data_IF_086287856345
#
_entry.id   IF_086287856345
#
_cell.length_a   1.000
_cell.length_b   1.000
_cell.length_c   1.000
_cell.angle_alpha   90.00
_cell.angle_beta   90.00
_cell.angle_gamma   90.00
#
_symmetry.space_group_name_H-M   'P 1'
#
loop_
_entity.id
_entity.type
_entity.pdbx_description
1 polymer ?
#
# COMPACT_ATOMS: atom_id res chain seq x y z
N UNK A 1 -12.57 10.26 -10.81
CA UNK A 1 -11.17 9.69 -10.04
C UNK A 1 -12.18 8.08 -10.65
N UNK A 2 -11.86 7.18 -11.05
CA UNK A 2 -12.63 5.86 -11.60
C UNK A 2 -12.10 4.87 -10.29
N UNK A 3 -11.65 5.27 -9.03
CA UNK A 3 -11.51 4.44 -7.67
C UNK A 3 -12.76 5.16 -6.70
N UNK A 4 -13.23 4.43 -5.78
CA UNK A 4 -13.33 5.00 -4.69
C UNK A 4 -12.95 4.02 -3.53
N UNK A 5 -12.13 5.41 -2.90
CA UNK A 5 -11.31 4.74 -1.77
C UNK A 5 -11.82 5.18 -0.77
N UNK A 6 -11.24 3.67 0.55
CA UNK A 6 -12.20 3.50 1.35
C UNK A 6 -11.42 3.50 2.91
N UNK A 7 -11.03 4.44 3.68
CA UNK A 7 -10.25 4.27 5.04
C UNK A 7 -10.05 2.92 5.48
N UNK A 8 -9.73 1.87 5.80
CA UNK A 8 -9.47 0.79 6.71
C UNK A 8 -9.95 1.58 8.10
N UNK A 9 -10.45 0.64 8.70
CA UNK A 9 -10.92 1.10 10.31
C UNK A 9 -11.96 0.03 10.90
N UNK A 10 -12.51 0.79 11.80
CA UNK A 10 -13.92 -0.39 12.40
C UNK A 10 -14.63 0.60 12.93
N UNK A 11 -14.14 1.87 12.96
CA UNK A 11 -14.66 3.36 13.23
C UNK A 11 -16.05 3.14 12.30
N UNK A 12 -17.12 3.57 13.14
CA UNK A 12 -18.59 4.20 12.05
C UNK A 12 -18.54 5.69 11.45
N UNK A 13 -17.78 6.56 12.26
CA UNK A 13 -17.40 7.64 11.60
C UNK A 13 -15.89 7.53 10.99
N UNK A 14 -15.51 7.67 9.46
CA UNK A 14 -14.84 7.74 8.42
C UNK A 14 -13.09 8.58 9.00
N UNK A 15 -13.59 9.90 9.77
CA UNK A 15 -12.82 10.61 10.39
C UNK A 15 -11.76 10.06 11.60
N UNK A 16 -12.41 9.20 12.58
CA UNK A 16 -11.87 8.61 13.38
C UNK A 16 -11.36 7.29 13.73
N UNK A 17 -11.23 6.43 12.00
CA UNK A 17 -10.07 5.53 11.45
C UNK A 17 -9.18 5.30 11.73
N UNK A 18 -8.79 4.69 12.72
CA UNK A 18 -7.00 4.27 12.91
C UNK A 18 -6.92 2.95 11.99
N UNK A 19 -6.47 3.18 11.08
CA UNK A 19 -6.21 2.14 9.82
C UNK A 19 -5.18 1.68 10.43
N UNK A 20 -4.99 0.13 9.99
CA UNK A 20 -4.13 -0.44 10.14
C UNK A 20 -3.81 -1.75 9.26
N UNK A 21 -2.64 -2.37 8.78
CA UNK A 21 -2.33 -3.65 8.04
C UNK A 21 -3.48 -4.35 8.42
N UNK A 22 -3.69 -4.62 9.80
CA UNK A 22 -4.65 -5.95 10.09
C UNK A 22 -5.88 -5.45 9.62
N UNK A 23 -6.43 -4.08 10.02
CA UNK A 23 -7.91 -3.88 9.61
C UNK A 23 -8.03 -3.96 8.20
N UNK A 24 -7.03 -3.76 6.78
CA UNK A 24 -7.10 -3.93 5.91
C UNK A 24 -7.20 -5.76 5.22
N UNK A 25 -6.56 -6.48 6.16
CA UNK A 25 -6.46 -7.97 5.85
C UNK A 25 -7.96 -8.39 6.28
N UNK A 26 -8.25 -7.96 7.25
CA UNK A 26 -9.69 -8.86 8.24
C UNK A 26 -10.74 -7.98 6.94
N UNK A 27 -10.91 -7.09 6.71
CA UNK A 27 -12.19 -6.52 5.98
C UNK A 27 -11.86 -7.08 4.35
N UNK A 28 -10.68 -7.09 3.83
CA UNK A 28 -10.58 -8.41 2.42
C UNK A 28 -11.12 -9.11 2.65
N UNK A 29 -11.12 -10.45 3.35
CA UNK A 29 -11.66 -11.73 4.11
C UNK A 29 -12.91 -11.64 4.28
N UNK A 30 -13.55 -10.61 5.15
CA UNK A 30 -15.07 -10.76 4.92
C UNK A 30 -15.63 -10.00 3.99
N UNK A 31 -14.95 -9.31 3.43
CA UNK A 31 -15.97 -8.78 2.19
C UNK A 31 -15.64 -9.45 1.10
N UNK A 32 -14.75 -10.41 0.35
CA UNK A 32 -14.59 -11.62 -0.14
C UNK A 32 -15.97 -12.45 0.05
N UNK A 33 -16.39 -12.81 1.04
CA UNK A 33 -17.85 -13.09 1.37
C UNK A 33 -18.85 -12.29 0.95
N UNK A 34 -18.96 -11.20 0.72
CA UNK A 34 -20.25 -9.95 0.76
C UNK A 34 -20.21 -9.76 -0.43
N UNK A 35 -19.07 -9.91 -1.52
CA UNK A 35 -19.57 -8.91 -3.16
C UNK A 35 -18.83 -9.42 -4.08
N UNK A 36 -19.47 -9.25 -5.06
CA UNK A 36 -18.29 -9.60 -6.46
C UNK A 36 -17.84 -8.39 -6.96
N UNK A 37 -17.64 -7.33 -5.93
CA UNK A 37 -17.37 -6.02 -6.58
C UNK A 37 -15.71 -5.94 -6.70
N UNK A 38 -15.36 -5.66 -8.05
CA UNK A 38 -13.41 -5.53 -7.79
C UNK A 38 -13.01 -4.74 -6.47
N UNK A 39 -12.15 -5.56 -5.64
CA UNK A 39 -10.77 -4.64 -4.66
C UNK A 39 -10.42 -5.34 -4.41
N UNK A 40 -9.52 -4.25 -4.25
CA UNK A 40 -7.37 -3.97 -3.97
C UNK A 40 -7.75 -3.66 -2.31
N UNK A 41 -6.95 -4.54 -1.65
CA UNK A 41 -6.40 -4.14 -0.36
C UNK A 41 -5.43 -3.67 -0.58
N UNK A 42 -5.23 -2.73 -0.23
CA UNK A 42 -3.32 -1.50 -0.19
C UNK A 42 -2.56 -1.65 0.98
N UNK A 43 -1.62 -2.49 0.99
CA UNK A 43 -0.54 -2.70 1.91
C UNK A 43 0.57 -1.81 2.02
N UNK A 44 1.19 -1.23 2.88
CA UNK A 44 2.25 -0.89 2.70
C UNK A 44 3.75 -1.64 2.82
N UNK A 45 4.58 -1.31 2.12
CA UNK A 45 5.94 -2.26 1.72
C UNK A 45 6.61 -2.05 2.95
N UNK A 46 6.43 -2.03 4.27
CA UNK A 46 7.06 -2.10 5.77
C UNK A 46 7.20 -3.60 6.82
N UNK A 47 7.43 -3.63 7.31
CA UNK A 47 7.15 -5.19 8.23
C UNK A 47 5.78 -5.64 8.25
N UNK A 48 5.13 -4.89 9.05
CA UNK A 48 3.58 -5.28 9.72
C UNK A 48 2.58 -4.69 8.55
N UNK A 49 3.14 -4.04 6.99
CA UNK A 49 1.75 -4.28 6.18
C UNK A 49 2.42 -5.63 5.10
N UNK A 50 3.77 -6.28 4.74
CA UNK A 50 4.30 -7.40 4.42
C UNK A 50 3.76 -8.72 5.73
N UNK A 51 3.58 -8.55 6.96
CA UNK A 51 3.14 -9.53 7.94
C UNK A 51 1.73 -10.14 7.81
N UNK A 52 0.87 -9.16 7.48
CA UNK A 52 -0.43 -8.93 6.98
C UNK A 52 -0.92 -9.52 5.95
N UNK A 53 -0.31 -8.83 4.81
CA UNK A 53 0.08 -9.65 3.37
C UNK A 53 -0.08 -11.19 3.42
N UNK A 54 0.68 -11.73 3.82
CA UNK A 54 1.45 -13.08 3.81
C UNK A 54 0.02 -13.93 4.92
N UNK A 55 -0.08 -13.15 6.14
CA UNK A 55 -1.26 -13.50 6.75
C UNK A 55 -2.55 -13.32 6.18
N UNK A 56 -2.92 -13.11 4.58
CA UNK A 56 -4.00 -13.27 3.91
C UNK A 56 -4.45 -14.82 4.00
N UNK A 57 -5.74 -15.09 3.88
CA UNK A 57 -6.27 -16.47 4.41
C UNK A 57 -5.79 -17.75 2.78
N UNK A 58 -4.81 -18.47 3.34
CA UNK A 58 -4.55 -19.45 2.10
C UNK A 58 -6.01 -20.15 1.55
N UNK A 59 -7.09 -20.41 2.18
CA UNK A 59 -7.78 -21.02 1.38
C UNK A 59 -8.54 -20.28 0.41
N UNK A 60 -8.49 -19.39 0.50
CA UNK A 60 -9.31 -18.62 -0.62
C UNK A 60 -8.25 -17.26 -1.69
N UNK A 61 -7.42 -17.02 -1.03
CA UNK A 61 -5.90 -16.24 -1.41
C UNK A 61 -4.92 -17.15 -1.86
N UNK A 62 -4.59 -16.54 -3.39
CA UNK A 62 -2.89 -17.18 -3.58
C UNK A 62 -1.85 -17.75 -2.63
N UNK A 63 -0.99 -18.33 -2.91
CA UNK A 63 0.37 -18.47 -1.46
C UNK A 63 0.74 -17.62 -1.74
N UNK A 64 1.51 -17.03 -0.82
CA UNK A 64 2.26 -16.17 -0.83
C UNK A 64 3.39 -16.49 -1.06
N UNK A 65 4.22 -15.13 -2.03
CA UNK A 65 5.65 -15.94 -2.62
C UNK A 65 6.40 -13.83 -2.25
N UNK A 66 7.15 -13.87 -1.70
CA UNK A 66 8.15 -12.75 -1.66
C UNK A 66 8.64 -11.94 -2.92
N UNK A 67 8.37 -12.83 -3.81
CA UNK A 67 8.89 -11.86 -5.22
C UNK A 67 7.49 -11.30 -5.66
N UNK A 68 6.51 -11.83 -5.31
CA UNK A 68 5.21 -11.58 -5.59
C UNK A 68 4.40 -10.21 -4.87
N UNK A 69 4.20 -8.87 -5.33
CA UNK A 69 3.61 -7.72 -4.40
C UNK A 69 2.34 -8.21 -4.48
N UNK A 70 1.66 -8.77 -4.94
CA UNK A 70 0.50 -8.83 -5.03
C UNK A 70 -0.48 -10.31 -5.00
N UNK A 71 -1.09 -10.72 -4.32
CA UNK A 71 -2.04 -12.34 -4.13
C UNK A 71 -3.71 -11.62 -4.41
N UNK A 72 -3.76 -12.94 -5.51
CA UNK A 72 -5.36 -12.71 -5.47
C UNK A 72 -5.99 -13.71 -5.27
N UNK A 73 -7.52 -13.36 -4.66
CA UNK A 73 -8.92 -14.22 -4.58
C UNK A 73 -8.54 -15.39 -5.24
N UNK A 74 -8.80 -16.46 -5.23
CA UNK A 74 -8.96 -17.56 -6.17
C UNK A 74 -9.95 -17.85 -6.94
N UNK A 75 -11.14 -16.91 -6.65
CA UNK A 75 -12.31 -17.13 -7.32
C UNK A 75 -12.97 -15.61 -7.71
N UNK A 76 -12.31 -14.80 -7.36
CA UNK A 76 -12.87 -13.57 -7.36
C UNK A 76 -12.44 -12.39 -7.90
N UNK A 77 -12.51 -11.09 -8.03
CA UNK A 77 -11.74 -10.07 -8.70
C UNK A 77 -11.32 -9.21 -7.02
N UNK A 78 -10.58 -9.99 -6.15
CA UNK A 78 -10.49 -9.68 -4.92
C UNK A 78 -8.89 -8.88 -4.76
N UNK A 79 -8.07 -8.42 -4.42
CA UNK A 79 -6.82 -8.62 -4.88
C UNK A 79 -5.67 -7.78 -3.15
N UNK A 80 -5.22 -8.54 -3.05
CA UNK A 80 -3.68 -7.82 -1.80
C UNK A 80 -3.16 -7.55 -2.60
N UNK A 81 -2.42 -6.14 -2.45
CA UNK A 81 -1.31 -5.43 -2.93
C UNK A 81 -0.32 -4.57 -1.97
N UNK A 82 0.66 -5.09 -2.19
CA UNK A 82 1.72 -4.29 -1.68
C UNK A 82 2.49 -3.00 -2.12
N UNK A 83 2.68 -1.83 -1.38
CA UNK A 83 3.42 -0.78 -2.12
C UNK A 83 4.01 -1.45 -3.52
N UNK A 84 4.33 -0.86 -4.62
CA UNK A 84 5.41 -1.26 -5.43
C UNK A 84 6.14 0.23 -5.07
N UNK A 85 7.91 -0.56 -5.41
CA UNK A 85 8.53 0.39 -4.74
C UNK A 85 9.62 0.71 -5.65
N UNK A 86 9.30 2.61 -5.96
CA UNK A 86 9.82 3.04 -7.14
C UNK A 86 11.42 2.99 -7.19
N UNK A 87 12.13 3.11 -8.03
CA UNK A 87 13.54 2.96 -8.41
C UNK A 87 14.39 3.83 -6.90
N UNK A 88 14.10 4.92 -6.94
CA UNK A 88 14.91 5.85 -6.09
C UNK A 88 14.34 5.55 -4.26
N UNK A 89 13.39 4.48 -3.94
CA UNK A 89 13.19 3.93 -3.03
C UNK A 89 13.78 2.36 -3.12
N UNK A 90 14.77 1.69 -3.44
CA UNK A 90 14.63 0.02 -3.90
C UNK A 90 15.53 -0.29 -2.73
N UNK A 91 16.13 0.63 -1.96
CA UNK A 91 16.98 0.32 -0.59
C UNK A 91 16.39 -0.07 0.61
N UNK A 92 14.72 0.50 0.48
CA UNK A 92 13.97 0.65 1.51
C UNK A 92 12.95 -0.92 1.87
N UNK A 93 13.51 -1.46 0.82
CA UNK A 93 13.22 -2.75 0.66
C UNK A 93 14.02 -4.24 0.25
N UNK A 94 14.00 -4.84 1.60
CA UNK A 94 15.26 -6.33 1.31
C UNK A 94 14.08 -6.79 0.91
N UNK A 95 14.18 -7.60 -0.83
CA UNK A 95 13.20 -8.38 -1.53
C UNK A 95 13.36 -9.81 -0.39
N UNK A 96 14.73 -10.69 0.09
CA UNK A 96 14.97 -11.69 0.63
C UNK A 96 13.94 -11.95 1.74
N UNK A 97 13.54 -10.54 1.96
CA UNK A 97 13.32 -10.45 3.82
C UNK A 97 12.03 -9.80 4.31
N UNK A 98 11.53 -10.42 5.07
CA UNK A 98 10.06 -9.83 5.19
C UNK A 98 10.01 -8.60 6.23
N UNK A 99 11.29 -9.09 6.95
CA UNK A 99 11.42 -7.73 8.38
C UNK A 99 12.27 -6.43 7.77
N UNK A 100 12.67 -6.62 7.06
CA UNK A 100 14.39 -5.82 6.48
C UNK A 100 12.99 -4.81 5.16
N UNK A 101 11.98 -4.85 5.83
CA UNK A 101 11.21 -3.70 4.96
C UNK A 101 10.79 -2.25 5.73
N UNK A 102 10.74 -1.61 4.67
CA UNK A 102 10.25 -0.13 5.52
C UNK A 102 9.55 1.32 4.56
N UNK A 103 9.01 0.44 3.68
CA UNK A 103 8.21 1.13 2.55
C UNK A 103 6.96 2.22 3.14
N UNK A 104 6.54 2.81 3.27
CA UNK A 104 5.88 3.20 3.20
C UNK A 104 4.89 4.50 2.40
N UNK A 105 3.34 4.57 2.30
CA UNK A 105 3.14 5.31 0.84
C UNK A 105 3.22 6.72 0.92
N UNK A 106 4.05 7.59 2.34
CA UNK A 106 4.98 8.70 2.14
C UNK A 106 5.87 8.71 1.21
N UNK A 107 7.08 8.34 1.20
CA UNK A 107 8.42 7.77 0.89
C UNK A 107 7.81 7.77 -0.72
N UNK A 108 7.08 7.83 -1.71
CA UNK A 108 6.20 8.24 -3.09
C UNK A 108 7.22 9.33 -3.22
N UNK A 109 7.38 10.24 -2.18
CA UNK A 109 6.99 11.60 -2.41
C UNK A 109 9.16 11.58 -2.30
N UNK A 110 9.49 12.74 -3.21
CA UNK A 110 11.06 13.12 -3.23
C UNK A 110 11.37 13.65 -1.87
N UNK A 111 12.60 13.65 -1.58
CA UNK A 111 13.50 13.92 -0.65
C UNK A 111 13.22 15.41 -0.26
N UNK A 112 12.93 16.26 -1.18
CA UNK A 112 13.30 17.78 -1.26
C UNK A 112 11.62 17.68 -0.12
N UNK A 113 10.81 17.20 -1.08
CA UNK A 113 9.33 17.49 -0.15
C UNK A 113 9.09 17.06 1.15
N UNK A 114 9.63 15.76 1.49
CA UNK A 114 9.85 15.29 2.35
C UNK A 114 10.24 16.04 3.59
N UNK A 115 11.79 16.56 3.63
CA UNK A 115 12.53 17.52 4.04
C UNK A 115 11.81 18.82 4.37
N UNK A 116 11.28 19.17 3.59
CA UNK A 116 10.55 20.80 3.78
C UNK A 116 8.97 20.78 4.83
N UNK A 117 8.93 19.17 4.60
CA UNK A 117 7.49 18.43 5.74
C UNK A 117 8.27 18.22 7.20
N UNK A 118 9.36 18.34 7.58
CA UNK A 118 10.27 17.64 8.40
C UNK A 118 9.44 16.23 8.62
N UNK A 119 9.13 15.44 7.60
CA UNK A 119 8.27 13.85 7.07
C UNK A 119 10.01 12.69 7.54
N UNK A 120 11.17 13.41 7.04
CA UNK A 120 12.43 12.39 7.32
C UNK A 120 12.38 12.02 8.80
N UNK A 121 12.01 10.71 9.47
CA UNK A 121 12.54 10.45 10.74
C UNK A 121 13.69 10.17 10.97
N UNK A 122 13.93 8.78 11.97
CA UNK A 122 15.29 8.12 12.34
C UNK A 122 15.62 7.87 11.20
N UNK A 123 17.07 7.92 10.66
CA UNK A 123 17.83 6.86 9.78
C UNK A 123 17.80 5.75 10.39
N UNK A 124 17.72 4.47 9.79
CA UNK A 124 18.25 2.92 9.89
C UNK A 124 19.85 2.83 10.11
N UNK A 125 20.44 2.47 11.24
CA UNK A 125 21.82 2.17 11.79
C UNK A 125 22.73 3.43 10.82
N UNK A 126 22.59 4.57 10.45
CA UNK A 126 23.20 5.63 9.44
C UNK A 126 23.20 5.80 8.24
N UNK A 127 22.48 4.58 7.48
CA UNK A 127 22.09 4.47 5.79
C UNK A 127 21.25 5.61 5.64
N UNK A 128 20.68 5.65 4.34
CA UNK A 128 20.13 6.93 3.87
C UNK A 128 18.63 6.26 3.75
N UNK A 129 18.28 5.13 4.40
CA UNK A 129 16.99 4.53 4.82
C UNK A 129 16.38 4.85 6.29
N UNK A 130 15.47 5.93 6.09
CA UNK A 130 14.83 6.18 7.21
C UNK A 130 13.03 6.00 7.50
N UNK A 131 12.67 5.84 8.66
CA UNK A 131 11.50 6.08 9.54
C UNK A 131 10.70 7.41 8.65
N UNK A 132 9.54 7.06 8.46
CA UNK A 132 9.15 8.74 8.76
C UNK A 132 8.61 9.35 9.60
N UNK A 133 8.04 10.39 9.58
CA UNK A 133 8.06 11.20 10.93
C UNK A 133 6.15 10.79 11.28
N UNK A 134 5.80 9.94 12.13
CA UNK A 134 4.47 9.61 12.32
C UNK A 134 3.87 11.11 12.74
N UNK A 135 4.54 11.29 13.70
CA UNK A 135 3.55 13.11 14.30
C UNK A 135 3.26 13.69 13.41
N UNK A 136 3.57 13.90 12.20
CA UNK A 136 3.97 14.88 11.14
C UNK A 136 2.44 14.22 9.94
N UNK A 137 2.32 13.17 10.05
CA UNK A 137 1.23 12.04 8.72
C UNK A 137 0.14 12.97 8.66
N UNK A 138 -0.43 13.44 9.21
CA UNK A 138 -1.51 14.21 9.19
C UNK A 138 -1.79 15.52 8.92
N UNK A 139 -0.92 16.44 9.41
CA UNK A 139 -0.03 17.44 8.98
C UNK A 139 0.28 17.46 7.19
N UNK A 140 0.76 16.69 6.96
CA UNK A 140 1.79 16.33 5.71
C UNK A 140 0.36 15.73 4.59
N UNK A 141 -0.68 14.61 5.35
CA UNK A 141 -1.52 14.84 4.50
C UNK A 141 -2.31 15.82 3.49
N UNK A 142 -2.56 16.76 4.56
CA UNK A 142 -3.21 17.85 4.45
C UNK A 142 -2.51 18.60 3.70
N UNK A 143 -1.50 18.64 3.75
CA UNK A 143 -0.44 20.14 2.78
C UNK A 143 -0.42 19.31 1.55
N UNK A 144 -0.72 18.14 1.13
CA UNK A 144 -0.56 17.54 -0.18
C UNK A 144 -1.39 17.93 -0.86
N UNK A 145 -3.05 18.50 -0.45
CA UNK A 145 -3.77 19.70 -1.40
C UNK A 145 -3.61 21.19 -2.28
N UNK A 146 -2.25 21.56 -1.31
CA UNK A 146 -1.15 22.38 -2.58
C UNK A 146 -0.42 22.28 -2.85
N UNK A 147 0.33 20.87 -3.23
CA UNK A 147 1.46 19.92 -4.02
C UNK A 147 1.21 20.31 -5.50
N UNK A 148 2.17 20.75 -6.13
CA UNK A 148 1.57 20.32 -7.88
C UNK A 148 1.78 19.36 -8.29
N UNK A 149 1.15 19.04 -9.24
CA UNK A 149 0.85 17.13 -9.97
C UNK A 149 2.27 16.92 -9.77
N UNK A 150 2.94 17.29 -10.52
CA UNK A 150 4.66 16.73 -10.46
C UNK A 150 5.33 16.27 -9.36
N UNK A 151 4.86 16.30 -7.85
CA UNK A 151 5.41 15.86 -6.96
C UNK A 151 4.93 14.77 -6.95
N UNK A 152 3.91 14.25 -7.41
CA UNK A 152 2.97 12.95 -7.72
C UNK A 152 3.54 11.73 -8.26
N UNK A 153 4.16 12.21 -9.26
CA UNK A 153 4.73 11.21 -10.58
C UNK A 153 5.68 10.00 -10.00
N UNK A 154 6.02 9.93 -8.58
CA UNK A 154 6.09 8.89 -8.36
C UNK A 154 4.99 7.49 -7.82
N UNK A 155 3.81 8.03 -8.22
CA UNK A 155 2.57 7.18 -7.61
C UNK A 155 2.56 6.70 -8.65
N UNK A 156 2.50 6.76 -10.17
CA UNK A 156 2.35 6.43 -11.56
C UNK A 156 2.31 4.88 -11.47
N UNK A 157 3.66 4.36 -10.54
CA UNK A 157 3.92 3.09 -10.86
C UNK A 157 2.88 1.97 -10.27
N UNK A 158 1.84 2.87 -8.61
CA UNK A 158 1.25 2.52 -8.25
C UNK A 158 -0.74 2.02 -9.21
N UNK A 159 -0.64 3.02 -9.71
CA UNK A 159 -1.94 3.35 -10.47
C UNK A 159 -1.56 1.81 -11.74
N UNK A 160 -0.04 1.87 -12.52
CA UNK A 160 0.30 1.07 -13.84
C UNK A 160 -0.10 -0.63 -12.81
N UNK A 161 0.66 -0.92 -11.69
CA UNK A 161 0.23 -2.03 -11.05
C UNK A 161 -1.59 -2.22 -10.61
N UNK A 162 -1.99 -1.06 -10.51
CA UNK A 162 -3.44 -1.48 -10.40
C UNK A 162 -4.09 -1.48 -11.63
N UNK A 163 -3.41 -0.91 -12.91
CA UNK A 163 -4.28 -1.36 -13.94
C UNK A 163 -3.63 -2.62 -14.68
N UNK A 164 -2.84 -3.21 -14.15
CA UNK A 164 -2.11 -4.35 -14.73
C UNK A 164 -3.15 -5.59 -14.25
N UNK A 165 -3.38 -5.32 -12.60
CA UNK A 165 -4.45 -6.39 -12.14
C UNK A 165 -5.69 -6.03 -12.71
N UNK A 166 -6.27 -5.30 -12.96
CA UNK A 166 -7.40 -5.06 -13.57
C UNK A 166 -7.79 -5.55 -14.87
N UNK A 167 -6.77 -5.17 -15.70
CA UNK A 167 -6.67 -5.92 -17.06
C UNK A 167 -6.83 -7.27 -17.20
N UNK A 168 -5.66 -8.03 -16.53
CA UNK A 168 -5.78 -9.31 -16.13
C UNK A 168 -6.84 -9.93 -16.03
N UNK A 169 -8.53 -9.21 -15.76
CA UNK A 169 -9.77 -9.55 -15.66
C UNK A 169 -10.31 -9.65 -16.74
N UNK A 170 -9.75 -9.40 -17.88
CA UNK A 170 -10.93 -8.87 -19.11
C UNK A 170 -10.80 -10.21 -19.08
N UNK A 171 -12.06 -11.02 -19.55
CA UNK A 171 -12.54 -12.79 -19.90
C UNK A 171 -11.56 -12.26 -21.81
N UNK A 172 -10.99 -12.72 -21.88
CA UNK A 172 -10.46 -13.20 -23.21
C UNK A 172 -11.86 -13.61 -24.46
N UNK A 173 -12.21 -12.38 -24.81
CA UNK A 173 -12.92 -12.51 -25.73
C UNK A 173 -14.41 -13.20 -25.87
N UNK A 174 -15.59 -12.39 -25.27
CA UNK A 174 -17.06 -13.02 -25.26
C UNK A 174 -17.48 -11.79 -26.02
#
# INVERSE_FOLDING_TARGET
>A
MPFKIISSGIQIEEEKRTGCAEAVRRSLEYISTLTDRTIIGLFDNDREGNEQFKGLNRSIFEPHDLQNNSRKHQVKNIYGLILPVPEHRERFVQNNSLTQRYFVIEQYFQDEILLQHNMKGESILGTEVFFVNDSRKNEFSESTNDLPVECFGNFSILFDKISDLLANNRPENT
#
